data_IF_518075064252
#
_entry.id   IF_518075064252
#
_cell.length_a   1.000
_cell.length_b   1.000
_cell.length_c   1.000
_cell.angle_alpha   90.00
_cell.angle_beta   90.00
_cell.angle_gamma   90.00
#
_symmetry.space_group_name_H-M   'P 1'
#
loop_
_entity.id
_entity.type
_entity.pdbx_description
1 polymer ?
#
# COMPACT_ATOMS: atom_id res chain seq x y z
N UNK A 1 -5.55 -19.97 11.78
CA UNK A 1 -6.31 -19.06 11.39
C UNK A 1 -5.86 -18.15 11.31
N UNK A 2 -5.62 -17.33 10.43
CA UNK A 2 -5.47 -15.69 10.53
C UNK A 2 -6.45 -14.99 10.33
N UNK A 3 -7.31 -14.06 12.05
CA UNK A 3 -8.10 -13.05 11.39
C UNK A 3 -8.21 -12.25 11.16
N UNK A 4 -9.21 -12.50 10.11
CA UNK A 4 -9.17 -10.84 9.51
C UNK A 4 -9.61 -9.73 10.51
N UNK A 5 -9.23 -8.59 11.34
CA UNK A 5 -9.13 -7.45 12.01
C UNK A 5 -9.88 -6.65 10.78
N UNK A 6 -10.71 -5.60 11.37
CA UNK A 6 -10.99 -4.28 10.94
C UNK A 6 -9.69 -3.30 11.21
N UNK A 7 -8.23 -3.74 11.00
CA UNK A 7 -7.00 -3.07 10.93
C UNK A 7 -7.19 -2.68 9.59
N UNK A 8 -7.24 -1.41 9.61
CA UNK A 8 -6.71 -0.20 8.59
C UNK A 8 -6.11 0.55 8.27
N UNK A 9 -4.62 0.53 7.17
CA UNK A 9 -3.59 1.10 7.31
C UNK A 9 -3.72 2.47 6.20
N UNK A 10 -3.59 3.26 6.31
CA UNK A 10 -3.61 4.60 5.87
C UNK A 10 -2.67 5.13 5.87
N UNK A 11 -2.35 5.94 4.80
CA UNK A 11 -0.91 6.07 3.81
C UNK A 11 -0.63 6.85 3.12
N UNK A 12 0.35 7.30 2.53
CA UNK A 12 0.51 8.48 1.69
C UNK A 12 2.07 7.78 0.97
N UNK A 13 1.85 7.62 -0.57
CA UNK A 13 3.14 7.45 -1.23
C UNK A 13 3.38 8.28 -1.73
N UNK A 14 4.53 9.17 -1.84
CA UNK A 14 5.25 10.18 -1.94
C UNK A 14 6.64 9.49 -2.69
N UNK A 15 6.96 10.80 -3.65
CA UNK A 15 8.67 10.26 -4.48
C UNK A 15 9.53 10.29 -3.03
N UNK A 16 10.69 10.02 -2.88
CA UNK A 16 11.35 10.24 -1.61
C UNK A 16 12.61 11.67 -2.19
N UNK A 17 12.59 11.80 -4.16
CA UNK A 17 13.30 12.82 -4.38
C UNK A 17 12.56 14.15 -4.68
N UNK A 18 11.65 14.10 -4.95
CA UNK A 18 10.75 15.23 -5.37
C UNK A 18 9.60 15.58 -4.44
N UNK A 19 9.14 14.69 -3.36
CA UNK A 19 8.62 14.59 -2.33
C UNK A 19 6.83 14.80 -2.83
N UNK A 20 6.77 14.67 -4.33
CA UNK A 20 5.50 14.73 -4.92
C UNK A 20 4.71 13.14 -4.76
N UNK A 21 3.41 13.31 -4.90
CA UNK A 21 2.57 12.18 -4.61
C UNK A 21 2.68 11.08 -5.40
N UNK A 22 3.13 9.97 -5.43
CA UNK A 22 2.66 8.72 -6.76
C UNK A 22 1.28 8.33 -6.91
N UNK A 23 0.83 8.82 -7.60
CA UNK A 23 -0.92 8.40 -8.29
C UNK A 23 -0.41 7.25 -9.03
N UNK A 24 -1.28 6.04 -8.87
CA UNK A 24 -1.47 5.10 -9.89
C UNK A 24 -0.44 4.13 -9.09
N UNK A 25 0.15 3.97 -7.67
CA UNK A 25 1.09 2.91 -7.45
C UNK A 25 0.43 1.75 -6.17
N UNK A 26 0.57 0.31 -7.20
CA UNK A 26 -0.04 -0.68 -6.76
C UNK A 26 0.47 -0.45 -5.10
N UNK A 27 -0.08 -0.79 -4.35
CA UNK A 27 0.21 -1.22 -3.13
C UNK A 27 -0.54 -2.34 -2.63
N UNK A 28 0.68 -3.34 -2.60
CA UNK A 28 -0.11 -4.79 -2.31
C UNK A 28 0.42 -5.44 -0.91
N UNK A 29 0.28 -5.83 0.11
CA UNK A 29 0.14 -7.31 1.25
C UNK A 29 0.85 -8.28 0.40
N UNK A 30 1.86 -8.45 0.84
CA UNK A 30 2.59 -9.81 0.49
C UNK A 30 2.18 -11.15 1.34
N UNK A 31 2.01 -11.90 0.65
CA UNK A 31 0.87 -13.33 1.77
C UNK A 31 -0.69 -12.99 1.86
N UNK A 32 -1.03 -12.08 1.26
CA UNK A 32 -2.48 -12.25 1.58
C UNK A 32 -3.35 -11.15 -0.52
N UNK A 33 -4.27 -11.63 -0.37
CA UNK A 33 -5.14 -10.95 -1.78
C UNK A 33 -5.54 -9.28 -1.71
N UNK A 34 -5.07 -8.78 -0.86
CA UNK A 34 -5.39 -7.08 -0.33
C UNK A 34 -4.36 -6.65 -1.05
N UNK A 35 -4.98 -5.73 -2.33
CA UNK A 35 -3.97 -5.11 -2.96
C UNK A 35 -5.21 -3.75 -3.16
N UNK A 36 -4.77 -2.40 -2.94
CA UNK A 36 -4.46 -1.30 -3.29
C UNK A 36 -3.85 -0.50 -4.11
N UNK A 37 -4.64 0.73 -4.83
CA UNK A 37 -3.90 1.96 -5.77
C UNK A 37 -4.27 3.16 -4.97
N UNK A 38 -2.95 3.77 -5.57
CA UNK A 38 -2.69 5.43 -4.81
C UNK A 38 -3.95 5.81 -5.99
N UNK A 39 -4.53 7.08 -5.31
CA UNK A 39 -4.79 8.00 -6.04
C UNK A 39 -4.17 9.45 -6.53
N UNK A 40 -4.80 10.20 -7.26
CA UNK A 40 -3.86 11.36 -7.70
C UNK A 40 -2.82 12.09 -6.57
N UNK A 41 -3.53 11.69 -5.40
CA UNK A 41 -2.84 12.91 -4.19
C UNK A 41 -2.03 11.42 -3.31
N UNK A 42 -1.43 10.60 -3.84
CA UNK A 42 -0.76 9.43 -2.86
C UNK A 42 -1.37 8.64 -2.09
N UNK A 43 -2.79 9.26 -1.83
CA UNK A 43 -3.51 8.02 -0.44
C UNK A 43 -3.50 6.93 -0.97
N UNK A 44 -3.57 6.36 0.05
CA UNK A 44 -4.21 4.32 -0.22
C UNK A 44 -4.49 4.37 1.28
N UNK A 45 -5.73 3.49 0.76
CA UNK A 45 -6.02 2.84 2.36
C UNK A 45 -6.59 1.26 1.68
N UNK A 46 -5.37 0.38 2.52
CA UNK A 46 -5.53 -1.07 3.15
C UNK A 46 -6.56 -1.05 4.21
N UNK A 47 -7.98 -2.46 3.84
CA UNK A 47 -8.46 -2.40 4.52
C UNK A 47 -8.99 -3.91 5.29
N UNK A 48 -9.28 -4.53 6.34
CA UNK A 48 -9.27 -6.15 6.26
C UNK A 48 -8.01 -6.64 6.45
N UNK A 49 -6.86 -5.98 7.00
CA UNK A 49 -5.83 -6.58 7.22
C UNK A 49 -5.55 -7.92 8.38
N UNK A 50 -5.08 -8.82 7.88
CA UNK A 50 -4.93 -9.84 9.27
C UNK A 50 -3.69 -9.19 10.46
N UNK A 51 -4.36 -9.55 11.14
CA UNK A 51 -3.59 -9.18 13.47
C UNK A 51 -2.13 -10.34 12.60
N UNK A 52 -1.38 -9.27 13.13
CA UNK A 52 -0.19 -9.51 12.84
C UNK A 52 0.94 -8.90 11.85
N UNK A 53 2.43 -9.48 11.46
CA UNK A 53 3.56 -8.52 10.69
C UNK A 53 2.77 -9.00 9.61
N UNK A 54 2.55 -7.81 8.34
CA UNK A 54 2.26 -7.78 7.08
C UNK A 54 3.49 -7.28 6.50
N UNK A 55 3.84 -7.61 5.45
CA UNK A 55 4.49 -7.07 4.49
C UNK A 55 4.09 -5.92 3.42
N UNK A 56 4.27 -4.89 3.26
CA UNK A 56 3.44 -3.82 2.21
C UNK A 56 4.52 -4.09 1.28
N UNK A 57 4.20 -4.18 0.11
CA UNK A 57 5.40 -4.19 -1.07
C UNK A 57 4.16 -2.86 -2.11
N UNK A 58 4.95 -1.64 -2.26
CA UNK A 58 4.39 -0.47 -3.19
C UNK A 58 5.61 -0.88 -4.38
N UNK A 59 4.66 -1.03 -5.71
CA UNK A 59 5.02 -0.90 -7.28
C UNK A 59 4.02 0.11 -7.76
N UNK A 60 5.40 1.19 -8.63
CA UNK A 60 4.48 1.77 -9.20
C UNK A 60 5.07 2.09 -10.79
N UNK A 61 4.10 2.21 -11.67
CA UNK A 61 5.02 1.68 -13.00
C UNK A 61 6.00 2.81 -13.30
N UNK A 62 7.08 2.40 -13.48
CA UNK A 62 8.54 3.35 -13.46
C UNK A 62 9.18 3.96 -12.40
N UNK A 63 8.74 3.49 -10.90
CA UNK A 63 9.45 3.44 -10.22
C UNK A 63 10.49 1.64 -9.81
N UNK A 64 11.37 1.89 -9.33
CA UNK A 64 11.99 0.75 -8.44
C UNK A 64 11.15 0.03 -7.42
N UNK A 65 10.07 -0.80 -7.22
CA UNK A 65 9.91 -1.33 -6.11
C UNK A 65 11.35 -1.64 -5.15
N UNK A 66 10.48 -1.03 -3.55
CA UNK A 66 11.77 -1.78 -2.65
C UNK A 66 11.13 -2.60 -1.44
#
# INVERSE_FOLDING_TARGET
MKVNTEANIKGRVVDSKTQHPLSHASVLVLGTVITTTTDADGHFMLRNLPVGKVIVEVRSAGYRAY
#
